data_IF_302981266291
#
_entry.id   IF_302981266291
#
_cell.length_a   1.000
_cell.length_b   1.000
_cell.length_c   1.000
_cell.angle_alpha   90.00
_cell.angle_beta   90.00
_cell.angle_gamma   90.00
#
_symmetry.space_group_name_H-M   'P 1'
#
loop_
_entity.id
_entity.type
_entity.pdbx_description
1 polymer ?
#
# COMPACT_ATOMS: atom_id res chain seq x y z
N UNK A 1 21.65 -5.46 -16.69
CA UNK A 1 22.36 -6.27 -15.32
C UNK A 1 22.62 -7.71 -16.15
N UNK A 2 23.37 -8.18 -14.69
CA UNK A 2 24.00 -9.05 -15.29
C UNK A 2 23.09 -10.73 -14.75
N UNK A 3 21.96 -10.37 -14.07
CA UNK A 3 20.88 -11.05 -13.95
C UNK A 3 19.78 -11.11 -15.04
N UNK A 4 20.10 -9.99 -16.02
CA UNK A 4 19.32 -10.02 -17.07
C UNK A 4 20.23 -10.95 -18.18
N UNK A 5 21.18 -11.40 -18.35
CA UNK A 5 22.09 -11.91 -19.14
C UNK A 5 22.10 -13.23 -18.64
N UNK A 6 21.43 -13.51 -17.76
CA UNK A 6 21.49 -14.64 -16.72
C UNK A 6 20.06 -15.68 -17.27
N UNK A 7 19.03 -14.50 -17.27
CA UNK A 7 17.78 -15.17 -17.20
C UNK A 7 17.50 -15.05 -19.05
N UNK A 8 18.16 -14.49 -19.75
CA UNK A 8 17.99 -14.51 -21.55
C UNK A 8 18.78 -16.25 -21.85
N UNK A 9 20.19 -16.04 -21.45
CA UNK A 9 20.32 -17.35 -21.48
C UNK A 9 20.17 -18.71 -20.91
N UNK A 10 18.70 -18.56 -19.90
CA UNK A 10 18.37 -19.90 -19.83
C UNK A 10 16.70 -20.02 -20.37
N UNK A 11 16.56 -18.58 -20.99
CA UNK A 11 15.41 -18.54 -21.92
C UNK A 11 15.26 -19.66 -22.75
N UNK A 12 14.10 -20.64 -22.43
CA UNK A 12 13.56 -21.87 -23.82
C UNK A 12 12.45 -21.23 -24.58
N UNK A 13 11.62 -20.77 -23.83
CA UNK A 13 10.38 -20.33 -24.82
C UNK A 13 9.66 -18.99 -24.24
N UNK A 14 8.97 -18.25 -25.06
CA UNK A 14 8.40 -17.12 -25.01
C UNK A 14 7.66 -17.43 -25.40
N UNK A 15 6.17 -16.77 -23.81
CA UNK A 15 4.24 -16.48 -24.60
C UNK A 15 4.64 -15.45 -24.13
N UNK A 16 3.12 -14.99 -24.60
CA UNK A 16 2.36 -13.86 -24.19
C UNK A 16 1.18 -14.10 -23.95
N UNK A 17 -0.15 -12.83 -22.69
CA UNK A 17 -1.01 -12.90 -23.22
C UNK A 17 -1.43 -11.42 -23.18
N UNK A 18 -2.60 -11.24 -24.37
CA UNK A 18 -3.23 -10.25 -24.83
C UNK A 18 -3.86 -9.69 -23.40
N UNK A 19 -3.56 -8.69 -22.90
CA UNK A 19 -4.86 -7.83 -22.25
C UNK A 19 -5.70 -6.68 -22.77
N UNK A 20 -6.41 -6.41 -22.09
CA UNK A 20 -7.67 -5.25 -23.13
C UNK A 20 -6.97 -3.78 -22.58
N UNK A 21 -6.04 -3.83 -21.62
CA UNK A 21 -5.41 -2.25 -21.54
C UNK A 21 -4.41 -2.69 -20.11
N UNK A 22 -3.71 -1.61 -19.80
CA UNK A 22 -2.57 -1.49 -18.60
C UNK A 22 -3.03 -2.36 -17.39
N UNK A 23 -4.47 -1.60 -16.80
CA UNK A 23 -4.12 -2.10 -15.56
C UNK A 23 -4.48 -3.41 -15.82
N UNK A 24 -5.04 -4.21 -16.19
CA UNK A 24 -5.06 -5.96 -16.38
C UNK A 24 -3.62 -6.40 -16.72
N UNK A 25 -3.10 -5.78 -17.66
CA UNK A 25 -1.94 -6.25 -17.98
C UNK A 25 -0.59 -6.09 -16.33
N UNK A 26 -1.18 -5.35 -15.53
CA UNK A 26 -0.43 -5.14 -14.51
C UNK A 26 -0.73 -6.05 -13.36
N UNK A 27 -2.14 -6.07 -13.36
CA UNK A 27 -2.63 -6.71 -12.41
C UNK A 27 -2.60 -8.37 -12.73
N UNK A 28 -2.84 -8.90 -13.64
CA UNK A 28 -2.32 -10.08 -14.19
C UNK A 28 -0.99 -10.60 -14.10
N UNK A 29 -0.13 -9.82 -14.36
CA UNK A 29 2.20 -9.47 -13.81
C UNK A 29 1.74 -10.02 -12.41
N UNK A 30 1.15 -9.52 -11.90
CA UNK A 30 1.19 -9.04 -10.43
C UNK A 30 1.02 -10.42 -9.57
N UNK A 31 -0.56 -11.10 -10.34
CA UNK A 31 -1.13 -12.57 -10.14
C UNK A 31 -0.32 -13.17 -10.43
N UNK A 32 0.22 -13.47 -11.79
CA UNK A 32 1.38 -14.30 -11.96
C UNK A 32 2.59 -14.94 -10.99
N UNK A 33 2.98 -13.59 -10.92
CA UNK A 33 4.62 -13.62 -10.21
C UNK A 33 4.06 -14.05 -9.03
N UNK A 34 2.41 -13.66 -7.98
CA UNK A 34 2.61 -14.58 -6.65
C UNK A 34 2.21 -16.04 -7.03
N UNK A 35 1.88 -16.00 -7.86
CA UNK A 35 1.27 -17.69 -8.15
C UNK A 35 2.49 -18.28 -8.99
N UNK A 36 3.62 -17.86 -9.46
CA UNK A 36 4.62 -18.78 -9.84
C UNK A 36 6.17 -18.41 -9.51
N UNK A 37 6.10 -17.91 -8.44
CA UNK A 37 7.48 -17.30 -7.76
C UNK A 37 8.34 -17.54 -8.81
N UNK A 38 8.45 -16.58 -10.03
CA UNK A 38 9.55 -16.55 -10.83
C UNK A 38 11.04 -16.36 -10.30
N UNK A 39 12.06 -17.01 -10.49
CA UNK A 39 13.21 -16.75 -10.01
C UNK A 39 13.73 -15.37 -10.26
N UNK A 40 13.58 -14.51 -10.97
CA UNK A 40 13.95 -13.25 -11.53
C UNK A 40 13.27 -12.30 -11.73
N UNK A 41 11.79 -12.42 -10.93
CA UNK A 41 11.32 -11.08 -10.49
C UNK A 41 10.63 -11.52 -9.35
N UNK A 42 11.41 -10.95 -8.36
CA UNK A 42 11.46 -11.23 -6.86
C UNK A 42 10.60 -9.86 -5.92
N UNK A 43 10.40 -8.83 -6.98
CA UNK A 43 9.19 -7.85 -5.96
C UNK A 43 7.81 -7.65 -5.48
N UNK A 44 7.01 -8.21 -6.57
CA UNK A 44 6.22 -8.49 -6.59
C UNK A 44 5.44 -9.66 -5.84
N UNK A 45 6.27 -10.07 -4.78
CA UNK A 45 6.17 -11.73 -4.03
C UNK A 45 5.45 -11.36 -3.04
N UNK A 46 4.55 -12.29 -2.34
CA UNK A 46 3.29 -12.03 -1.51
C UNK A 46 4.13 -11.58 -0.31
N UNK A 47 4.52 -10.72 0.67
CA UNK A 47 4.72 -10.04 1.61
C UNK A 47 3.85 -10.11 2.87
N UNK A 48 3.74 -11.28 3.80
CA UNK A 48 3.34 -11.61 5.39
C UNK A 48 4.03 -10.47 6.02
N UNK A 49 4.96 -9.92 6.31
CA UNK A 49 4.87 -8.77 7.10
C UNK A 49 4.58 -7.35 6.47
N UNK A 50 4.06 -7.32 5.64
CA UNK A 50 3.68 -5.78 5.40
C UNK A 50 2.60 -5.33 6.44
N UNK A 51 3.05 -4.06 6.65
CA UNK A 51 2.84 -2.85 7.83
C UNK A 51 2.57 -2.16 7.48
N UNK A 52 1.76 -0.94 8.25
CA UNK A 52 1.32 0.43 8.07
C UNK A 52 1.89 1.17 9.20
N UNK A 53 1.89 2.50 9.11
CA UNK A 53 1.97 3.33 10.26
C UNK A 53 0.67 3.63 10.74
N UNK A 54 -0.12 3.34 12.08
CA UNK A 54 -1.31 4.14 12.51
C UNK A 54 -1.60 5.14 13.65
N UNK A 55 -2.26 6.07 13.27
CA UNK A 55 -2.37 7.18 14.29
C UNK A 55 -3.17 7.31 15.09
N UNK A 56 -4.30 6.25 15.75
CA UNK A 56 -5.44 6.40 16.30
C UNK A 56 -5.45 6.75 17.68
N UNK A 57 -3.67 6.79 18.27
CA UNK A 57 -3.47 7.38 19.52
C UNK A 57 -2.82 8.39 19.59
N UNK A 58 -1.96 8.43 21.25
CA UNK A 58 -0.58 9.51 21.14
C UNK A 58 0.73 8.93 20.42
N UNK A 59 1.05 7.91 20.10
CA UNK A 59 2.47 7.32 19.34
C UNK A 59 1.48 6.79 18.50
N UNK A 60 2.39 6.81 17.63
CA UNK A 60 2.65 5.84 15.61
C UNK A 60 2.43 4.48 15.82
N UNK A 61 1.83 3.79 15.77
CA UNK A 61 2.29 2.51 15.79
C UNK A 61 1.98 1.75 14.64
N UNK A 62 3.17 0.79 14.67
CA UNK A 62 3.26 -0.31 14.04
C UNK A 62 1.86 -1.55 13.58
N UNK A 63 1.11 -1.52 12.71
CA UNK A 63 0.01 -2.47 12.61
C UNK A 63 0.52 -3.24 10.85
N UNK A 64 -0.10 -4.66 11.46
CA UNK A 64 0.11 -5.44 10.27
C UNK A 64 -0.83 -5.77 9.62
N UNK A 65 -0.97 -5.80 7.67
CA UNK A 65 -2.12 -6.00 7.53
C UNK A 65 -2.79 -7.48 7.43
N UNK A 66 -2.21 -8.77 8.19
CA UNK A 66 -2.22 -10.10 8.53
C UNK A 66 -3.28 -9.90 9.81
N UNK A 67 -3.66 -8.81 10.66
CA UNK A 67 -4.09 -9.12 11.57
C UNK A 67 -5.06 -8.10 11.46
N UNK A 68 -5.22 -6.50 10.88
CA UNK A 68 -6.49 -5.90 10.45
C UNK A 68 -6.55 -5.81 8.95
N UNK A 69 -8.20 -5.34 8.98
CA UNK A 69 -8.46 -4.79 7.04
C UNK A 69 -7.80 -3.75 6.70
N UNK A 70 -6.30 -3.33 6.05
CA UNK A 70 -5.86 -2.03 5.35
C UNK A 70 -7.00 -1.36 4.90
N UNK A 71 -7.99 -2.56 3.83
CA UNK A 71 -9.00 -1.45 2.82
C UNK A 71 -10.30 -0.83 3.80
N UNK A 72 -10.20 -0.74 5.06
CA UNK A 72 -10.92 -0.49 6.12
C UNK A 72 -10.68 0.40 6.85
N UNK A 73 -9.72 0.52 6.98
CA UNK A 73 -8.93 0.74 8.57
C UNK A 73 -8.41 2.76 8.26
N UNK A 74 -9.30 3.35 8.78
CA UNK A 74 -8.80 4.70 8.32
C UNK A 74 -7.09 5.37 9.20
N UNK A 75 -6.74 6.19 8.79
CA UNK A 75 -5.48 6.67 9.74
C UNK A 75 -4.11 5.52 9.66
N UNK A 76 -3.92 5.08 8.39
CA UNK A 76 -2.75 4.63 7.76
C UNK A 76 -2.54 4.96 7.20
N UNK A 77 -0.80 5.26 7.09
CA UNK A 77 0.36 5.82 6.81
C UNK A 77 1.67 4.92 6.30
N UNK A 78 1.67 4.67 5.07
CA UNK A 78 2.47 3.94 4.07
C UNK A 78 2.17 2.54 3.95
N UNK A 79 2.88 2.20 3.29
CA UNK A 79 2.90 0.24 2.95
C UNK A 79 4.12 0.19 3.43
N UNK A 80 4.81 -0.74 4.23
CA UNK A 80 6.33 -1.23 4.41
C UNK A 80 6.29 -2.42 4.40
N UNK A 81 7.82 -3.17 4.14
CA UNK A 81 8.08 -4.19 3.98
C UNK A 81 8.32 -5.01 5.14
N UNK A 82 8.28 -4.63 6.42
CA UNK A 82 8.49 -4.84 7.68
C UNK A 82 8.54 -3.87 8.40
N UNK A 83 8.54 -4.04 10.08
CA UNK A 83 8.32 -3.54 10.75
C UNK A 83 9.63 -1.86 11.15
N UNK A 84 10.76 -2.60 10.81
CA UNK A 84 12.52 -2.18 10.72
C UNK A 84 11.77 -1.09 9.80
N UNK A 85 11.44 -1.05 8.20
CA UNK A 85 11.36 0.00 7.22
C UNK A 85 10.10 0.79 7.77
N UNK A 86 9.28 0.80 8.23
CA UNK A 86 8.07 1.49 8.88
C UNK A 86 8.34 2.82 10.11
N UNK A 87 9.46 2.37 10.95
CA UNK A 87 10.49 2.80 11.98
C UNK A 87 11.45 3.67 11.18
N UNK A 88 12.30 3.40 10.15
CA UNK A 88 13.22 4.01 9.26
C UNK A 88 12.61 4.48 8.50
N UNK A 89 10.98 4.64 7.81
CA UNK A 89 10.08 5.91 7.46
C UNK A 89 9.90 6.62 8.30
N UNK A 90 9.75 6.29 9.45
CA UNK A 90 9.10 7.57 10.73
C UNK A 90 10.14 8.18 11.13
N UNK A 91 11.52 8.04 11.25
CA UNK A 91 12.76 8.22 11.26
C UNK A 91 12.81 9.46 10.17
N UNK A 92 12.84 9.15 9.64
CA UNK A 92 13.42 10.00 7.98
C UNK A 92 12.16 10.98 8.02
N UNK A 93 10.96 10.77 8.38
CA UNK A 93 10.11 12.23 8.40
C UNK A 93 10.36 13.20 10.06
N UNK A 94 10.78 12.47 10.48
CA UNK A 94 10.95 13.41 11.92
C UNK A 94 12.09 13.94 11.74
N UNK A 95 12.94 13.30 11.20
CA UNK A 95 14.20 14.45 10.99
C UNK A 95 13.91 15.44 9.80
N UNK A 96 13.24 15.09 8.63
CA UNK A 96 12.99 16.14 7.43
C UNK A 96 12.15 17.19 8.10
N UNK A 97 10.95 16.66 9.04
CA UNK A 97 10.22 18.11 9.87
C UNK A 97 10.58 18.14 11.65
N UNK A 98 11.75 17.94 11.87
CA UNK A 98 11.89 18.55 13.21
C UNK A 98 10.90 17.56 14.24
N UNK A 99 10.56 16.71 14.33
CA UNK A 99 9.81 16.27 15.06
C UNK A 99 10.87 15.69 15.92
N UNK A 100 9.99 15.36 17.40
CA UNK A 100 10.61 14.79 18.71
C UNK A 100 10.36 13.33 18.56
N UNK A 101 11.42 12.67 18.77
CA UNK A 101 11.81 11.16 18.58
C UNK A 101 10.78 10.51 20.08
N UNK A 102 10.76 11.43 21.40
CA UNK A 102 10.15 11.15 22.19
C UNK A 102 8.77 10.71 22.08
N UNK A 103 7.96 11.80 21.36
CA UNK A 103 6.21 11.59 21.72
C UNK A 103 5.90 10.49 20.71
N UNK A 104 6.71 10.60 19.04
CA UNK A 104 6.92 9.37 18.06
C UNK A 104 7.21 8.01 18.89
N UNK A 105 7.64 7.45 19.90
CA UNK A 105 7.88 6.36 20.82
C UNK A 105 9.12 5.75 19.77
N UNK A 106 9.94 6.30 18.96
CA UNK A 106 10.99 5.88 18.74
C UNK A 106 12.61 6.42 19.25
N UNK A 107 11.92 7.11 20.70
CA UNK A 107 13.40 7.16 21.83
C UNK A 107 12.77 7.33 23.12
N UNK A 108 13.35 6.42 24.14
CA UNK A 108 12.66 6.53 25.93
C UNK A 108 13.53 8.01 26.25
N UNK A 109 12.43 9.11 26.87
CA UNK A 109 13.29 10.23 27.23
C UNK A 109 13.27 9.69 28.94
N UNK A 110 13.54 10.17 29.78
CA UNK A 110 13.31 10.20 30.80
C UNK A 110 12.67 11.37 31.26
N UNK A 111 11.55 11.63 32.17
CA UNK A 111 10.90 12.35 33.10
C UNK A 111 11.79 13.62 33.00
N UNK A 112 11.23 14.68 32.12
CA UNK A 112 11.85 16.22 32.43
C UNK A 112 13.36 16.20 31.52
N UNK A 113 13.81 15.71 30.75
CA UNK A 113 15.27 15.55 30.14
C UNK A 113 14.24 15.79 28.95
N UNK A 114 15.34 16.77 28.29
CA UNK A 114 14.97 17.45 26.31
C UNK A 114 15.55 16.01 25.71
N UNK A 115 15.77 15.63 24.41
CA UNK A 115 16.22 14.48 23.55
C UNK A 115 17.46 15.37 23.09
N UNK A 116 18.34 14.43 22.97
CA UNK A 116 19.78 15.16 22.70
C UNK A 116 19.29 16.08 21.17
N UNK A 117 18.17 15.88 19.88
CA UNK A 117 18.61 16.10 19.19
C UNK A 117 17.81 17.67 19.18
N UNK A 118 17.16 17.77 20.37
CA UNK A 118 16.79 19.61 20.31
C UNK A 118 17.84 20.29 20.94
N UNK A 119 19.39 19.76 21.55
CA UNK A 119 20.14 20.36 21.74
C UNK A 119 21.09 20.90 20.94
N UNK A 120 20.64 19.95 19.40
CA UNK A 120 21.31 20.54 18.05
C UNK A 120 20.46 21.07 17.33
N UNK A 121 19.33 21.17 17.42
CA UNK A 121 18.31 22.18 16.75
C UNK A 121 17.70 20.94 15.88
N UNK A 122 17.52 20.03 15.58
CA UNK A 122 16.85 18.45 15.03
C UNK A 122 15.55 18.60 15.44
N UNK A 123 15.39 19.00 16.75
CA UNK A 123 13.79 18.66 17.10
C UNK A 123 13.12 20.40 17.44
N UNK A 124 11.75 20.91 17.11
CA UNK A 124 11.63 22.30 17.51
C UNK A 124 11.04 22.33 18.81
N UNK A 125 11.06 21.03 19.95
CA UNK A 125 11.45 21.35 21.45
C UNK A 125 10.12 21.05 22.25
N UNK A 126 9.03 20.29 21.67
CA UNK A 126 7.69 19.58 22.36
C UNK A 126 8.41 18.91 23.23
N UNK A 127 9.45 18.36 23.65
CA UNK A 127 10.33 17.74 24.90
C UNK A 127 10.79 18.82 25.79
N UNK A 128 10.74 20.10 25.94
CA UNK A 128 11.39 21.58 26.19
C UNK A 128 9.82 22.24 26.87
N UNK A 129 8.96 22.15 25.95
CA UNK A 129 7.76 23.10 26.10
C UNK A 129 8.10 24.34 25.26
N UNK A 130 9.08 24.37 24.04
CA UNK A 130 9.31 24.97 23.10
C UNK A 130 7.97 24.86 22.00
N UNK A 131 7.73 24.13 21.63
CA UNK A 131 6.54 23.83 21.02
C UNK A 131 5.57 22.96 22.31
N UNK A 132 3.95 23.13 21.38
CA UNK A 132 2.82 22.11 22.25
C UNK A 132 2.89 21.04 21.53
N UNK A 133 2.18 19.77 22.50
CA UNK A 133 1.90 19.02 21.60
C UNK A 133 1.03 18.66 21.03
N UNK A 134 0.39 19.34 20.67
CA UNK A 134 -0.99 20.14 19.48
C UNK A 134 0.00 20.34 18.26
N UNK A 135 0.75 21.30 18.37
CA UNK A 135 1.40 21.68 16.75
C UNK A 135 2.21 20.48 17.02
N UNK A 136 3.09 20.02 17.71
CA UNK A 136 3.95 18.68 17.09
C UNK A 136 3.18 17.74 16.25
N UNK A 137 1.96 17.26 16.93
CA UNK A 137 1.13 15.89 16.16
C UNK A 137 0.50 16.97 15.34
N UNK A 138 -0.03 18.33 14.76
CA UNK A 138 -0.32 18.48 13.71
C UNK A 138 0.47 18.63 12.57
N UNK A 139 1.86 19.14 13.21
CA UNK A 139 2.96 18.55 11.86
C UNK A 139 3.36 17.16 11.81
N UNK A 140 3.10 16.48 12.47
CA UNK A 140 3.19 14.89 12.16
C UNK A 140 1.86 14.58 11.10
N UNK A 141 0.81 14.88 11.25
CA UNK A 141 -0.26 14.57 10.45
C UNK A 141 0.13 15.31 9.41
N UNK A 142 0.28 16.68 9.08
CA UNK A 142 0.54 16.84 7.71
C UNK A 142 2.07 16.44 7.34
N UNK A 143 3.23 16.10 8.09
CA UNK A 143 3.71 14.92 7.44
C UNK A 143 4.00 14.09 6.71
N UNK A 144 2.80 13.31 7.01
CA UNK A 144 2.53 11.93 6.90
C UNK A 144 1.80 11.86 5.77
N UNK A 145 0.53 12.73 4.96
CA UNK A 145 -0.94 12.90 4.60
C UNK A 145 -0.90 12.25 3.13
N UNK A 146 0.71 12.58 2.52
CA UNK A 146 0.55 12.44 1.66
C UNK A 146 1.23 10.43 1.00
N UNK A 147 1.54 9.89 2.52
CA UNK A 147 1.67 8.51 2.41
C UNK A 147 0.50 7.78 3.06
N UNK A 148 -0.73 8.44 2.91
CA UNK A 148 -1.92 7.93 3.57
C UNK A 148 -2.29 6.81 2.65
N UNK A 149 -3.07 6.21 3.34
CA UNK A 149 -3.60 4.47 2.60
C UNK A 149 -4.76 4.71 2.58
N UNK A 150 -5.84 5.14 1.19
CA UNK A 150 -6.90 5.27 1.20
C UNK A 150 -7.80 4.04 1.58
N UNK A 151 -8.96 3.99 2.48
CA UNK A 151 -9.61 2.93 2.48
C UNK A 151 -10.61 2.68 1.06
N UNK A 152 -11.40 1.75 1.03
CA UNK A 152 -12.13 0.79 -0.46
C UNK A 152 -13.31 1.78 -0.31
N UNK A 153 -13.22 2.65 -1.27
CA UNK A 153 -14.47 3.52 -1.21
C UNK A 153 -15.80 2.92 -1.85
N UNK A 154 -15.86 1.72 -2.03
CA UNK A 154 -17.27 1.04 -2.74
C UNK A 154 -17.66 -0.20 -1.44
N UNK A 155 -19.17 0.05 -1.64
CA UNK A 155 -19.81 -1.00 -0.40
C UNK A 155 -19.26 -2.67 -1.08
N UNK A 156 -18.99 -3.06 -2.32
CA UNK A 156 -18.42 -4.26 -2.76
C UNK A 156 -17.81 -4.34 -3.46
N UNK A 157 -17.82 -5.12 -4.12
CA UNK A 157 -16.73 -5.35 -5.59
C UNK A 157 -17.40 -4.59 -6.41
N UNK A 158 -16.31 -4.25 -7.44
CA UNK A 158 -16.67 -3.74 -8.78
C UNK A 158 -15.42 -4.31 -9.92
N UNK A 159 -16.13 -3.82 -10.94
CA UNK A 159 -15.80 -3.99 -12.07
C UNK A 159 -14.99 -3.05 -13.16
N UNK A 160 -13.98 -3.07 -12.96
CA UNK A 160 -12.65 -1.87 -13.90
C UNK A 160 -12.60 -2.21 -15.40
N UNK A 161 -13.61 -1.46 -16.50
CA UNK A 161 -13.49 -1.55 -17.84
C UNK A 161 -12.46 -1.67 -18.47
N UNK A 162 -11.74 -2.13 -19.20
CA UNK A 162 -10.90 -1.97 -20.42
C UNK A 162 -10.78 -2.48 -21.94
N UNK A 163 -10.82 -1.89 -22.64
CA UNK A 163 -11.36 -1.91 -24.17
C UNK A 163 -10.37 -1.66 -25.10
N UNK A 164 -9.85 -3.12 -25.65
CA UNK A 164 -9.29 -2.50 -27.01
C UNK A 164 -9.73 -3.39 -28.44
N UNK A 165 -10.29 -2.31 -28.78
CA UNK A 165 -11.20 -2.31 -30.07
C UNK A 165 -12.33 -3.04 -29.94
N UNK A 166 -12.63 -4.51 -30.01
CA UNK A 166 -13.97 -5.43 -30.11
C UNK A 166 -13.27 -6.15 -28.16
N UNK A 167 -11.66 -6.27 -28.35
CA UNK A 167 -11.92 -6.90 -27.20
C UNK A 167 -11.59 -6.06 -25.71
N UNK A 168 -12.82 -6.79 -24.66
CA UNK A 168 -13.58 -5.95 -23.74
C UNK A 168 -12.86 -6.48 -22.45
N UNK A 169 -12.08 -6.03 -21.22
CA UNK A 169 -12.50 -6.92 -20.18
C UNK A 169 -12.41 -6.16 -18.57
N UNK A 170 -13.12 -7.17 -17.92
CA UNK A 170 -13.53 -6.08 -17.17
C UNK A 170 -13.05 -6.64 -15.55
N UNK A 171 -11.61 -5.86 -15.03
CA UNK A 171 -11.31 -6.65 -13.89
C UNK A 171 -11.61 -6.19 -12.94
N UNK A 172 -12.35 -7.53 -12.10
CA UNK A 172 -13.35 -7.71 -10.42
C UNK A 172 -12.33 -7.28 -9.48
N UNK A 173 -12.22 -6.17 -8.81
CA UNK A 173 -11.78 -5.78 -7.61
C UNK A 173 -12.78 -5.93 -6.27
N UNK A 174 -11.75 -6.07 -5.03
CA UNK A 174 -12.50 -5.62 -4.43
C UNK A 174 -11.61 -5.42 -2.86
N UNK A 175 -11.54 -4.47 -1.92
CA UNK A 175 -10.38 -3.94 -1.25
C UNK A 175 -9.42 -4.17 -1.34
N UNK A 176 -9.06 -3.26 -2.86
CA UNK A 176 -7.95 -3.51 -3.26
C UNK A 176 -7.27 -4.78 -3.62
N UNK A 177 -7.78 -5.77 -3.73
CA UNK A 177 -7.10 -6.77 -3.86
C UNK A 177 -8.40 -7.20 -5.93
N UNK A 178 -7.73 -7.98 -6.45
CA UNK A 178 -7.80 -8.83 -7.70
C UNK A 178 -7.86 -9.44 -7.88
N UNK A 179 -9.40 -9.80 -8.01
CA UNK A 179 -10.32 -11.55 -7.81
C UNK A 179 -9.71 -12.23 -9.77
N UNK A 180 -10.16 -11.37 -10.64
CA UNK A 180 -9.81 -11.93 -11.84
C UNK A 180 -10.49 -10.79 -12.81
N UNK A 181 -10.54 -11.36 -14.49
CA UNK A 181 -10.81 -10.89 -15.24
C UNK A 181 -12.00 -11.70 -16.05
N UNK A 182 -13.29 -10.81 -15.95
CA UNK A 182 -14.15 -11.55 -16.97
C UNK A 182 -14.29 -10.67 -18.33
N UNK A 183 -15.01 -11.45 -19.17
CA UNK A 183 -15.19 -10.93 -20.80
C UNK A 183 -17.02 -10.13 -20.65
N UNK A 184 -18.01 -10.37 -19.62
CA UNK A 184 -18.77 -9.62 -19.47
C UNK A 184 -19.16 -9.19 -18.27
N UNK A 185 -19.96 -8.74 -18.03
CA UNK A 185 -20.78 -7.82 -16.73
C UNK A 185 -21.15 -9.25 -15.43
N UNK A 186 -21.86 -10.01 -16.55
CA UNK A 186 -22.32 -10.96 -15.79
C UNK A 186 -21.27 -12.10 -15.47
N UNK A 187 -20.44 -12.35 -16.12
CA UNK A 187 -19.44 -13.29 -15.88
C UNK A 187 -18.44 -12.69 -14.19
N UNK A 188 -18.20 -11.09 -14.72
CA UNK A 188 -17.89 -9.93 -13.50
C UNK A 188 -18.52 -10.74 -12.62
N UNK A 189 -19.96 -10.72 -12.38
CA UNK A 189 -20.94 -10.95 -10.97
C UNK A 189 -20.42 -11.89 -10.48
N UNK A 190 -20.54 -13.37 -11.58
CA UNK A 190 -20.67 -14.38 -11.14
C UNK A 190 -19.49 -14.84 -10.49
N UNK A 191 -18.07 -13.99 -10.45
CA UNK A 191 -16.50 -13.96 -10.15
C UNK A 191 -16.72 -13.25 -9.07
N UNK A 192 -17.14 -12.49 -8.75
CA UNK A 192 -17.14 -11.28 -7.42
C UNK A 192 -18.16 -12.06 -6.41
N UNK A 193 -19.00 -12.82 -6.41
CA UNK A 193 -19.67 -13.67 -5.67
C UNK A 193 -18.97 -14.83 -5.32
N UNK A 194 -18.16 -15.38 -6.13
CA UNK A 194 -17.69 -16.60 -5.87
C UNK A 194 -16.37 -16.23 -5.18
N UNK A 195 -15.59 -15.26 -5.25
CA UNK A 195 -14.16 -15.00 -4.44
C UNK A 195 -14.78 -14.29 -3.58
N UNK A 196 -16.10 -13.63 -3.10
CA UNK A 196 -16.54 -13.46 -1.31
C UNK A 196 -16.44 -14.28 -0.37
N UNK A 197 -16.36 -15.67 -1.08
CA UNK A 197 -16.69 -16.52 0.49
C UNK A 197 -15.04 -16.65 0.87
N UNK A 198 -14.16 -16.34 0.49
CA UNK A 198 -12.95 -16.15 1.06
C UNK A 198 -12.12 -14.62 1.36
N UNK A 199 -11.88 -14.28 2.60
CA UNK A 199 -11.92 -13.06 2.35
C UNK A 199 -10.60 -13.32 1.95
N UNK A 200 -10.43 -11.72 1.01
CA UNK A 200 -9.20 -11.33 0.74
C UNK A 200 -8.45 -10.47 1.44
N UNK A 201 -7.36 -11.03 1.57
CA UNK A 201 -6.13 -10.26 2.01
C UNK A 201 -5.82 -9.01 1.56
N UNK A 202 -5.47 -8.16 1.95
CA UNK A 202 -5.20 -6.45 1.60
C UNK A 202 -3.65 -7.18 0.49
N UNK A 203 -3.61 -6.07 -0.67
CA UNK A 203 -2.46 -6.51 -1.53
C UNK A 203 -2.38 -5.41 -2.40
N UNK A 204 -1.12 -5.13 -1.00
CA UNK A 204 -0.02 -3.82 -1.54
C UNK A 204 0.11 -3.35 -2.82
N UNK A 205 0.50 -4.56 -3.54
CA UNK A 205 0.71 -4.16 -5.21
C UNK A 205 -0.22 -3.89 -5.72
N UNK A 206 -1.63 -4.22 -5.84
CA UNK A 206 -2.94 -4.42 -6.35
C UNK A 206 -3.21 -3.00 -5.99
N UNK A 207 -2.85 -2.57 -4.50
CA UNK A 207 -3.28 -1.24 -4.40
C UNK A 207 -2.92 -0.33 -4.90
N UNK A 208 -1.73 0.01 -5.01
CA UNK A 208 -0.85 0.78 -5.97
C UNK A 208 -0.94 0.66 -7.24
N UNK A 209 -1.19 -0.07 -8.15
CA UNK A 209 -1.99 -0.22 -9.35
C UNK A 209 -3.00 0.55 -9.35
N UNK A 210 -4.22 0.23 -8.57
CA UNK A 210 -5.45 0.58 -8.59
C UNK A 210 -5.73 1.52 -7.74
N UNK A 211 -5.22 2.33 -6.93
CA UNK A 211 -5.57 3.23 -5.98
C UNK A 211 -6.24 4.55 -7.13
N UNK A 212 -5.06 5.45 -7.69
CA UNK A 212 -4.99 6.25 -8.54
C UNK A 212 -6.03 6.42 -9.69
N UNK A 213 -5.98 4.98 -10.52
CA UNK A 213 -7.01 4.71 -11.76
C UNK A 213 -8.75 4.94 -10.75
N UNK A 214 -8.69 4.03 -9.66
CA UNK A 214 -10.20 4.54 -8.69
C UNK A 214 -10.72 5.63 -8.26
N UNK A 215 -9.49 6.19 -7.59
CA UNK A 215 -9.68 7.31 -7.16
C UNK A 215 -10.43 8.89 -7.63
N UNK A 216 -9.26 8.55 -8.96
CA UNK A 216 -9.17 9.76 -9.80
C UNK A 216 -10.79 9.67 -10.78
N UNK A 217 -11.17 8.28 -10.84
CA UNK A 217 -11.70 7.79 -12.14
C UNK A 217 -11.58 8.06 -13.27
N UNK A 218 -10.27 7.71 -13.28
CA UNK A 218 -9.61 7.44 -14.75
C UNK A 218 -10.26 6.49 -15.45
N UNK A 219 -11.08 5.19 -15.11
CA UNK A 219 -11.15 4.04 -15.56
C UNK A 219 -12.94 3.62 -15.59
N UNK A 220 -13.40 3.04 -16.62
CA UNK A 220 -14.91 3.31 -16.29
C UNK A 220 -14.72 2.36 -15.14
N UNK A 221 -15.87 2.26 -14.33
CA UNK A 221 -16.12 1.45 -13.15
C UNK A 221 -17.89 0.86 -13.34
N UNK A 222 -17.92 -0.66 -13.06
CA UNK A 222 -19.32 -0.75 -13.01
C UNK A 222 -19.49 -1.68 -11.03
N UNK A 223 -20.52 -1.24 -10.39
CA UNK A 223 -20.82 -2.19 -9.38
C UNK A 223 -21.16 -3.51 -9.85
N UNK A 224 -20.68 -4.10 -9.24
CA UNK A 224 -20.73 -6.06 -9.03
C UNK A 224 -21.73 -6.62 -8.47
#
# INVERSE_FOLDING_TARGET
TPDEARMLRQTQRISHIRTAGEIGALLLEAQMIKAQHPLFNQKLRRNQQLCSLQLTGEVPQVVYARDIDFAKQPELYGLYASRHAALDALRAIADQHKLCYGPLGLEKLPPGKACFRAAIRQCAGVCRGDESPEAHRERLFSSLLALRVECWPYPGAVGLIERDGEFTQIHVVQHWCYLGSAPSAEAARQLSQTASQVAPHFDADGYKILCRPVLTGSVEIVLL
#
